data_IF_352504945766
#
_entry.id   IF_352504945766
#
_cell.length_a   1.000
_cell.length_b   1.000
_cell.length_c   1.000
_cell.angle_alpha   90.00
_cell.angle_beta   90.00
_cell.angle_gamma   90.00
#
_symmetry.space_group_name_H-M   'P 1'
#
loop_
_entity.id
_entity.type
_entity.pdbx_description
1 polymer ?
#
# COMPACT_ATOMS: atom_id res chain seq x y z
N UNK A 1 -13.73 -9.23 1.48
CA UNK A 1 -13.23 -9.09 1.98
C UNK A 1 -13.65 -7.67 2.52
N UNK A 2 -14.26 -7.78 3.96
CA UNK A 2 -15.32 -6.98 4.21
C UNK A 2 -14.47 -5.92 4.77
N UNK A 3 -15.10 -4.22 4.88
CA UNK A 3 -14.02 -3.29 5.37
C UNK A 3 -13.20 -3.06 6.60
N UNK A 4 -14.40 -3.52 7.87
CA UNK A 4 -13.82 -3.92 8.90
C UNK A 4 -12.72 -5.00 9.13
N UNK A 5 -12.66 -5.49 8.58
CA UNK A 5 -11.91 -6.80 8.57
C UNK A 5 -10.45 -6.40 8.17
N UNK A 6 -10.76 -5.74 6.99
CA UNK A 6 -9.04 -4.71 6.68
C UNK A 6 -9.26 -3.69 7.49
N UNK A 7 -9.39 -3.00 7.69
CA UNK A 7 -8.85 -2.27 9.04
C UNK A 7 -8.50 -2.83 10.25
N UNK A 8 -9.22 -3.74 11.10
CA UNK A 8 -8.77 -4.74 12.21
C UNK A 8 -6.76 -5.18 11.87
N UNK A 9 -6.84 -5.78 10.46
CA UNK A 9 -6.09 -6.16 10.11
C UNK A 9 -4.57 -5.27 9.42
N UNK A 10 -5.00 -4.43 9.36
CA UNK A 10 -3.83 -2.65 9.45
C UNK A 10 -3.49 -2.73 10.76
N UNK A 11 -4.41 -2.47 11.78
CA UNK A 11 -4.30 -2.18 13.09
C UNK A 11 -3.49 -2.86 14.05
N UNK A 12 -3.87 -4.10 13.70
CA UNK A 12 -3.07 -5.68 14.31
C UNK A 12 -1.86 -5.13 13.84
N UNK A 13 -1.08 -5.29 12.62
CA UNK A 13 -0.16 -5.45 12.12
C UNK A 13 0.60 -3.81 12.30
N UNK A 14 0.13 -2.57 12.08
CA UNK A 14 1.03 -1.32 13.05
C UNK A 14 1.23 -1.33 14.74
N UNK A 15 0.16 -2.08 15.31
CA UNK A 15 0.29 -2.15 16.83
C UNK A 15 1.99 -3.27 16.99
N UNK A 16 1.81 -4.18 16.47
CA UNK A 16 2.51 -5.42 16.30
C UNK A 16 4.32 -4.65 15.44
N UNK A 17 4.31 -4.12 14.70
CA UNK A 17 5.48 -3.47 14.64
C UNK A 17 6.00 -2.24 15.32
N UNK A 18 5.31 -1.57 15.87
CA UNK A 18 4.95 -0.57 16.84
C UNK A 18 5.98 -1.16 18.60
N UNK A 19 5.16 -1.99 18.71
CA UNK A 19 5.56 -2.71 19.81
C UNK A 19 6.77 -3.62 19.43
N UNK A 20 7.55 -4.60 18.25
CA UNK A 20 8.34 -5.12 17.91
C UNK A 20 9.52 -3.85 17.64
N UNK A 21 9.17 -2.80 17.74
CA UNK A 21 10.16 -1.40 17.67
C UNK A 21 10.67 -1.29 19.08
N UNK A 22 9.65 -0.86 19.59
CA UNK A 22 9.82 -0.12 20.84
C UNK A 22 10.34 -1.10 21.84
N UNK A 23 9.95 -2.37 22.19
CA UNK A 23 10.58 -3.77 23.15
C UNK A 23 11.76 -4.23 22.93
N UNK A 24 11.86 -3.67 21.08
CA UNK A 24 13.69 -4.00 20.65
C UNK A 24 14.62 -3.18 20.59
N UNK A 25 13.95 -1.88 20.90
CA UNK A 25 15.23 -1.19 21.54
C UNK A 25 15.14 -1.07 22.69
N UNK A 26 14.41 -1.11 23.57
CA UNK A 26 14.43 -1.01 24.94
C UNK A 26 15.08 -2.17 25.44
N UNK A 27 14.78 -3.65 24.91
CA UNK A 27 15.71 -4.51 25.25
C UNK A 27 17.01 -4.52 25.03
N UNK A 28 17.70 -3.71 23.54
CA UNK A 28 18.73 -3.63 23.31
C UNK A 28 19.86 -2.38 24.52
N UNK A 29 18.78 -1.26 24.77
CA UNK A 29 19.37 -0.74 25.41
C UNK A 29 19.85 -0.95 27.36
N UNK A 30 18.61 -1.83 27.61
CA UNK A 30 19.15 -2.37 28.56
C UNK A 30 20.11 -3.34 29.01
N UNK A 31 19.97 -4.67 27.98
CA UNK A 31 21.29 -5.55 27.70
C UNK A 31 22.10 -4.85 27.19
N UNK A 32 22.72 -3.81 27.12
CA UNK A 32 23.66 -2.68 26.92
C UNK A 32 24.38 -1.95 27.85
N UNK A 33 23.94 -1.80 28.91
CA UNK A 33 24.04 -1.08 30.32
C UNK A 33 25.05 -1.68 31.44
N UNK A 34 25.22 -3.12 30.88
CA UNK A 34 26.01 -3.76 32.37
C UNK A 34 27.16 -4.58 31.56
N UNK A 35 28.97 -4.33 32.15
CA UNK A 35 29.51 -4.74 31.68
C UNK A 35 29.84 -6.42 31.29
N UNK A 36 28.90 -6.76 32.53
CA UNK A 36 29.07 -8.24 32.96
C UNK A 36 27.67 -8.95 31.73
N UNK A 37 27.02 -8.20 31.33
CA UNK A 37 25.39 -8.75 30.74
C UNK A 37 25.27 -8.04 29.46
N UNK A 38 26.70 -8.13 28.26
CA UNK A 38 26.79 -7.75 27.47
C UNK A 38 26.15 -8.84 26.42
N UNK A 39 25.10 -8.99 25.77
CA UNK A 39 24.78 -10.40 24.94
C UNK A 39 25.43 -10.61 23.75
N UNK A 40 26.18 -9.56 23.57
CA UNK A 40 26.77 -9.26 22.73
C UNK A 40 28.77 -10.54 22.73
N UNK A 41 28.69 -10.10 24.10
CA UNK A 41 29.86 -11.07 24.37
C UNK A 41 29.68 -12.27 24.89
N UNK A 42 28.02 -12.59 25.10
CA UNK A 42 27.97 -13.84 25.33
C UNK A 42 27.64 -14.47 24.05
N UNK A 43 27.35 -14.09 23.08
CA UNK A 43 26.80 -14.78 22.18
C UNK A 43 28.13 -14.86 20.94
N UNK A 44 29.24 -14.13 21.09
CA UNK A 44 30.62 -14.05 20.70
C UNK A 44 31.53 -14.29 20.70
N UNK A 45 32.08 -14.10 22.07
CA UNK A 45 33.27 -13.72 22.61
C UNK A 45 33.65 -12.71 22.87
N UNK A 46 33.62 -11.14 22.20
CA UNK A 46 33.89 -10.25 21.92
C UNK A 46 33.66 -9.49 23.00
N UNK A 47 34.40 -8.15 23.39
CA UNK A 47 34.48 -7.31 24.33
C UNK A 47 33.40 -6.92 23.89
N UNK A 48 32.72 -5.97 24.87
CA UNK A 48 31.75 -5.26 24.79
C UNK A 48 32.07 -3.66 24.27
N UNK A 49 31.19 -3.09 23.42
CA UNK A 49 31.86 -2.04 22.89
C UNK A 49 31.38 -0.81 23.79
N UNK A 50 32.80 -0.12 24.54
CA UNK A 50 32.21 1.02 25.12
C UNK A 50 31.91 1.99 25.08
N UNK A 51 32.01 2.43 23.65
CA UNK A 51 31.95 3.53 23.14
C UNK A 51 30.55 3.82 22.03
N UNK A 52 29.60 4.44 21.61
CA UNK A 52 28.71 4.67 20.94
C UNK A 52 28.65 4.45 19.90
N UNK A 53 29.90 4.85 19.37
CA UNK A 53 30.49 4.83 17.70
C UNK A 53 30.63 3.10 17.47
N UNK A 54 31.49 2.42 18.49
CA UNK A 54 31.44 0.99 17.73
C UNK A 54 30.41 0.30 18.20
N UNK A 55 29.50 0.88 19.18
CA UNK A 55 27.51 0.15 19.50
C UNK A 55 27.05 0.63 17.83
N UNK A 56 26.98 1.27 17.34
CA UNK A 56 26.46 2.20 16.30
C UNK A 56 27.15 1.11 14.82
N UNK A 57 28.63 1.00 14.95
CA UNK A 57 29.27 0.20 13.66
C UNK A 57 28.59 -1.35 14.19
N UNK A 58 28.35 -1.62 15.11
CA UNK A 58 28.05 -3.19 15.68
C UNK A 58 26.40 -3.46 15.07
N UNK A 59 25.29 -2.48 15.42
CA UNK A 59 24.54 -2.50 14.65
C UNK A 59 24.09 -2.11 13.47
N UNK A 60 24.76 -1.47 12.79
CA UNK A 60 24.60 -1.37 11.11
C UNK A 60 25.34 -2.40 10.42
N UNK A 61 26.56 -3.52 11.01
CA UNK A 61 26.92 -4.48 10.23
C UNK A 61 25.88 -5.66 10.89
N UNK A 62 25.05 -5.63 11.86
CA UNK A 62 24.11 -7.23 11.77
C UNK A 62 22.71 -6.36 10.85
N UNK A 63 22.18 -4.70 10.90
CA UNK A 63 21.66 -4.59 9.63
C UNK A 63 21.77 -4.73 8.64
N UNK A 64 22.96 -5.03 8.15
CA UNK A 64 23.35 -5.08 6.74
C UNK A 64 23.41 -6.73 6.68
N UNK A 65 23.92 -7.80 7.52
CA UNK A 65 23.92 -9.28 7.69
C UNK A 65 22.54 -9.46 7.54
N UNK A 66 21.45 -8.71 8.38
CA UNK A 66 20.32 -9.14 8.11
C UNK A 66 19.52 -8.64 6.82
N UNK A 67 20.27 -7.85 6.48
CA UNK A 67 19.20 -7.12 5.07
C UNK A 67 19.76 -8.47 4.03
N UNK A 68 20.90 -8.60 3.64
CA UNK A 68 21.66 -9.36 2.77
C UNK A 68 20.98 -11.31 3.10
N UNK A 69 20.56 -11.35 4.55
CA UNK A 69 20.21 -12.80 4.36
C UNK A 69 18.97 -13.10 4.18
N UNK A 70 18.21 -11.67 4.67
CA UNK A 70 16.46 -11.79 4.55
C UNK A 70 15.80 -11.35 3.05
N UNK A 71 16.76 -10.74 2.61
CA UNK A 71 16.61 -10.19 0.88
C UNK A 71 17.58 -10.42 0.55
N UNK A 72 17.28 -11.42 -0.35
CA UNK A 72 18.28 -12.33 -1.36
C UNK A 72 18.79 -10.54 -2.17
N UNK A 73 19.96 -10.44 -2.91
CA UNK A 73 19.97 -9.45 -3.84
C UNK A 73 18.98 -9.19 -4.90
N UNK A 74 18.65 -10.55 -5.62
CA UNK A 74 17.58 -11.07 -6.64
C UNK A 74 16.14 -9.99 -5.93
N UNK A 75 15.72 -10.48 -4.96
CA UNK A 75 14.35 -10.26 -4.34
C UNK A 75 14.68 -8.34 -4.11
N UNK A 76 15.85 -7.94 -3.30
CA UNK A 76 16.33 -6.54 -3.28
C UNK A 76 16.00 -5.96 -4.73
N UNK A 77 16.76 -6.48 -5.89
CA UNK A 77 16.35 -6.09 -7.58
C UNK A 77 14.99 -5.78 -7.54
N UNK A 78 14.16 -7.12 -7.76
CA UNK A 78 12.98 -7.49 -8.29
C UNK A 78 12.21 -6.31 -7.36
N UNK A 79 12.08 -5.91 -6.35
CA UNK A 79 11.28 -4.77 -5.50
C UNK A 79 11.75 -3.59 -6.23
N UNK A 80 13.19 -2.86 -6.38
CA UNK A 80 13.41 -1.81 -6.89
C UNK A 80 13.39 -1.68 -8.30
N UNK A 81 13.41 -2.54 -8.98
CA UNK A 81 12.65 -2.47 -10.77
C UNK A 81 11.34 -2.67 -10.74
N UNK A 82 10.54 -3.17 -9.22
CA UNK A 82 8.96 -2.74 -9.46
C UNK A 82 8.50 -1.76 -9.01
N UNK A 83 9.30 -0.81 -7.79
CA UNK A 83 9.26 0.30 -7.39
C UNK A 83 9.24 1.41 -8.67
N UNK A 84 10.18 1.34 -9.47
CA UNK A 84 10.78 1.88 -10.59
C UNK A 84 9.83 1.82 -12.11
N UNK A 85 9.56 0.56 -12.17
CA UNK A 85 8.06 0.46 -13.20
C UNK A 85 6.69 1.07 -12.31
N UNK A 86 6.68 1.20 -11.24
CA UNK A 86 5.66 1.70 -10.74
C UNK A 86 5.80 3.63 -10.27
N UNK A 87 6.59 3.84 -10.02
CA UNK A 87 6.91 5.51 -10.49
C UNK A 87 6.31 5.74 -11.61
N UNK A 88 7.14 5.10 -12.76
CA UNK A 88 7.00 5.56 -13.68
C UNK A 88 5.45 5.23 -14.46
N UNK A 89 4.94 4.38 -14.26
CA UNK A 89 3.67 4.07 -14.52
C UNK A 89 2.83 4.87 -13.91
N UNK A 90 2.61 5.09 -12.97
CA UNK A 90 2.05 6.67 -12.35
C UNK A 90 2.38 8.10 -12.56
N UNK A 91 3.63 8.31 -13.52
CA UNK A 91 4.05 9.30 -13.61
C UNK A 91 3.52 9.57 -16.02
N UNK A 92 3.29 8.24 -16.42
CA UNK A 92 2.85 8.55 -17.78
C UNK A 92 1.34 8.18 -17.60
N UNK A 93 0.95 7.70 -16.73
CA UNK A 93 -0.58 7.76 -16.82
C UNK A 93 -1.17 8.97 -15.99
N UNK A 94 -0.52 9.71 -15.14
CA UNK A 94 -0.98 10.76 -14.62
C UNK A 94 -1.21 11.67 -15.82
N UNK A 95 -0.76 11.91 -17.08
CA UNK A 95 -0.71 12.94 -17.82
C UNK A 95 -2.10 12.23 -19.21
N UNK A 96 -2.29 10.95 -18.98
CA UNK A 96 -3.84 10.76 -19.11
C UNK A 96 -4.97 11.28 -18.94
N UNK A 97 -5.49 12.13 -19.96
CA UNK A 97 -7.00 12.54 -19.99
C UNK A 97 -7.89 11.60 -19.26
N UNK A 98 -8.46 11.44 -17.88
CA UNK A 98 -9.04 10.59 -16.96
C UNK A 98 -10.36 10.12 -18.39
N UNK A 99 -10.48 8.86 -18.64
CA UNK A 99 -11.17 8.59 -19.28
C UNK A 99 -12.39 8.47 -18.32
N UNK A 100 -13.90 9.06 -18.65
CA UNK A 100 -14.48 9.04 -18.27
C UNK A 100 -15.03 8.21 -17.21
N UNK A 101 -15.03 8.03 -15.91
CA UNK A 101 -15.39 6.25 -15.18
C UNK A 101 -16.54 5.76 -15.95
N UNK A 102 -16.13 4.75 -15.88
CA UNK A 102 -17.31 3.98 -16.64
C UNK A 102 -18.91 3.99 -16.02
N UNK A 103 -19.00 4.01 -15.27
CA UNK A 103 -20.13 4.90 -14.24
C UNK A 103 -20.96 5.55 -15.34
N UNK A 104 -20.28 6.68 -15.80
CA UNK A 104 -20.89 8.17 -16.61
C UNK A 104 -21.20 7.81 -17.80
N UNK A 105 -20.30 7.14 -18.64
CA UNK A 105 -20.73 6.52 -20.31
C UNK A 105 -22.06 5.51 -19.82
N UNK A 106 -22.06 4.41 -18.72
CA UNK A 106 -23.50 4.07 -18.62
C UNK A 106 -24.81 4.82 -18.34
N UNK A 107 -24.62 5.87 -17.77
CA UNK A 107 -26.09 6.96 -17.30
C UNK A 107 -25.83 7.61 -18.17
N UNK A 108 -25.02 7.77 -19.35
CA UNK A 108 -25.58 8.50 -20.11
C UNK A 108 -26.18 7.65 -21.16
N UNK A 109 -25.73 6.45 -21.75
CA UNK A 109 -26.68 5.74 -22.42
C UNK A 109 -27.60 5.49 -22.13
N UNK A 110 -28.29 5.44 -20.81
CA UNK A 110 -29.27 5.18 -20.34
C UNK A 110 -30.20 6.48 -20.84
N UNK A 111 -29.52 7.41 -20.06
CA UNK A 111 -30.63 8.93 -20.43
C UNK A 111 -30.93 9.24 -21.86
N UNK A 112 -29.51 8.88 -23.13
CA UNK A 112 -30.28 8.77 -24.27
C UNK A 112 -30.99 7.73 -24.58
N UNK A 113 -31.15 6.50 -24.15
CA UNK A 113 -32.15 5.50 -24.48
C UNK A 113 -33.66 5.65 -23.76
N UNK A 114 -33.54 6.62 -22.64
CA UNK A 114 -35.05 6.77 -22.36
C UNK A 114 -35.50 7.88 -22.92
N UNK A 115 -35.06 9.25 -23.57
CA UNK A 115 -34.81 10.04 -24.22
C UNK A 115 -35.68 9.87 -25.55
N UNK A 116 -35.39 8.73 -26.40
CA UNK A 116 -36.18 8.15 -27.28
C UNK A 116 -37.40 7.61 -27.17
N UNK A 117 -37.31 6.73 -26.19
CA UNK A 117 -38.10 6.32 -25.79
C UNK A 117 -39.93 7.31 -25.42
N UNK A 118 -39.01 8.22 -24.88
CA UNK A 118 -40.44 9.39 -24.82
C UNK A 118 -40.94 10.36 -25.77
N UNK A 119 -39.58 10.34 -26.76
CA UNK A 119 -40.19 11.09 -27.95
C UNK A 119 -40.74 10.04 -28.72
N UNK A 120 -40.73 8.50 -29.07
CA UNK A 120 -41.44 7.81 -29.60
C UNK A 120 -43.10 7.82 -29.39
N UNK A 121 -43.10 7.87 -27.99
CA UNK A 121 -44.52 7.52 -27.48
C UNK A 121 -45.32 9.01 -27.50
N UNK A 122 -44.65 10.67 -26.90
CA UNK A 122 -45.16 11.25 -28.11
C UNK A 122 -45.17 11.57 -29.29
N UNK A 123 -44.50 11.10 -30.09
CA UNK A 123 -44.58 11.13 -31.65
C UNK A 123 -46.32 10.03 -31.70
N UNK A 124 -46.43 9.03 -31.00
CA UNK A 124 -47.38 8.12 -30.88
C UNK A 124 -48.61 9.07 -30.78
N UNK A 125 -48.68 8.96 -29.57
CA UNK A 125 -50.18 9.87 -28.74
C UNK A 125 -50.19 11.14 -29.85
N UNK A 126 -49.25 11.67 -30.54
CA UNK A 126 -49.82 12.79 -31.61
C UNK A 126 -50.42 12.18 -32.85
N UNK A 127 -50.30 11.23 -33.13
CA UNK A 127 -50.63 10.59 -34.01
C UNK A 127 -52.43 10.18 -33.80
N UNK A 128 -52.67 9.33 -32.78
CA UNK A 128 -53.81 9.52 -32.06
C UNK A 128 -54.34 10.67 -32.08
N UNK A 129 -54.03 11.24 -30.98
CA UNK A 129 -55.22 12.65 -31.08
C UNK A 129 -55.26 13.75 -32.10
N UNK A 130 -54.73 13.24 -33.25
CA UNK A 130 -55.06 13.84 -34.97
C UNK A 130 -55.53 13.09 -35.92
N UNK A 131 -56.25 11.39 -35.41
CA UNK A 131 -56.40 10.57 -35.85
C UNK A 131 -58.19 11.37 -36.18
N UNK A 132 -59.11 11.42 -37.48
CA UNK A 132 -60.14 11.53 -37.71
C UNK A 132 -60.95 10.28 -36.19
N UNK A 133 -61.65 11.17 -35.67
CA UNK A 133 -63.02 10.86 -35.39
C UNK A 133 -64.36 10.55 -35.88
N UNK A 134 -64.07 9.47 -36.18
CA UNK A 134 -65.13 8.97 -37.09
C UNK A 134 -66.71 9.23 -35.87
#
# INVERSE_FOLDING_TARGET
MNTIMKKLAIVLALTAFIVIAVFGVVLMDHAMMSPSDCVVSMMNGNPCPTSQIQLFIHHLSVVQIFSAVVVSPTLALLLLISLLLSALSLFLFSKSPQSPPLFFSYQQSRQIKNNLYTRKLLHFLSLFENSPSF
#
